data_IF_256627577024
#
_entry.id   IF_256627577024
#
_cell.length_a   1.000
_cell.length_b   1.000
_cell.length_c   1.000
_cell.angle_alpha   90.00
_cell.angle_beta   90.00
_cell.angle_gamma   90.00
#
_symmetry.space_group_name_H-M   'P 1'
#
loop_
_entity.id
_entity.type
_entity.pdbx_description
1 polymer ?
#
# COMPACT_ATOMS: atom_id res chain seq x y z
N UNK A 1 -32.05 -25.09 -14.47
CA UNK A 1 -30.92 -24.16 -15.66
C UNK A 1 -30.53 -22.21 -14.95
N UNK A 2 -29.37 -21.92 -14.54
CA UNK A 2 -29.33 -21.05 -13.94
C UNK A 2 -29.46 -19.79 -15.39
N UNK A 3 -30.09 -18.99 -15.22
CA UNK A 3 -30.25 -17.48 -16.43
C UNK A 3 -29.25 -16.64 -16.11
N UNK A 4 -28.98 -15.64 -17.05
CA UNK A 4 -27.76 -14.23 -17.13
C UNK A 4 -28.94 -13.23 -16.41
N UNK A 5 -28.14 -12.52 -15.05
CA UNK A 5 -28.96 -11.87 -14.47
C UNK A 5 -29.27 -12.01 -13.19
N UNK A 6 -29.49 -13.16 -12.74
CA UNK A 6 -29.71 -13.86 -11.23
C UNK A 6 -28.76 -13.45 -10.64
N UNK A 7 -29.15 -13.27 -10.06
CA UNK A 7 -28.48 -13.63 -8.17
C UNK A 7 -28.39 -14.27 -7.31
N UNK A 8 -27.00 -14.63 -6.58
CA UNK A 8 -27.04 -15.64 -5.98
C UNK A 8 -26.29 -15.17 -4.56
N UNK A 9 -26.88 -16.00 -3.49
CA UNK A 9 -26.07 -15.37 -2.17
C UNK A 9 -25.81 -16.70 -1.57
N UNK A 10 -24.37 -16.70 -0.50
CA UNK A 10 -24.12 -17.90 0.10
C UNK A 10 -24.68 -17.17 1.84
N UNK A 11 -25.20 -18.36 2.37
CA UNK A 11 -25.94 -17.69 3.46
C UNK A 11 -24.13 -18.07 4.55
N UNK A 12 -23.66 -19.00 4.23
CA UNK A 12 -22.05 -19.00 4.89
C UNK A 12 -20.80 -17.71 5.26
N UNK A 13 -21.12 -17.18 4.37
CA UNK A 13 -19.62 -16.03 4.04
C UNK A 13 -20.38 -14.76 4.04
N UNK A 14 -22.00 -14.53 3.26
CA UNK A 14 -22.25 -13.35 2.52
C UNK A 14 -22.12 -13.23 1.67
N UNK A 15 -21.51 -14.08 0.86
CA UNK A 15 -20.81 -13.54 -0.85
C UNK A 15 -22.19 -13.51 -1.85
N UNK A 16 -22.10 -12.51 -2.70
CA UNK A 16 -23.14 -12.22 -3.88
C UNK A 16 -22.78 -12.97 -4.98
N UNK A 17 -22.86 -13.25 -5.96
CA UNK A 17 -22.39 -13.21 -7.24
C UNK A 17 -23.64 -13.71 -8.10
N UNK A 18 -23.33 -12.76 -9.50
CA UNK A 18 -24.61 -12.68 -10.77
C UNK A 18 -23.94 -13.73 -11.80
N UNK A 19 -24.88 -14.02 -12.20
CA UNK A 19 -25.02 -15.00 -13.27
C UNK A 19 -24.78 -14.63 -14.81
N UNK A 20 -23.22 -14.09 -15.14
CA UNK A 20 -22.80 -13.30 -16.36
C UNK A 20 -23.10 -14.48 -17.17
N UNK A 21 -23.38 -15.56 -17.65
CA UNK A 21 -23.90 -16.91 -18.33
C UNK A 21 -24.43 -18.13 -17.82
N UNK A 22 -26.06 -17.71 -18.59
CA UNK A 22 -26.46 -19.33 -18.07
C UNK A 22 -25.71 -20.38 -18.02
N UNK A 23 -26.36 -21.68 -17.66
CA UNK A 23 -25.85 -23.36 -17.71
C UNK A 23 -26.17 -23.96 -16.29
N UNK A 24 -26.10 -25.25 -17.12
CA UNK A 24 -26.55 -26.50 -16.03
C UNK A 24 -25.64 -26.29 -15.00
N UNK A 25 -25.55 -26.82 -13.95
CA UNK A 25 -25.03 -27.24 -12.59
C UNK A 25 -25.46 -26.24 -11.16
N UNK A 26 -25.12 -26.51 -10.09
CA UNK A 26 -25.19 -25.76 -8.93
C UNK A 26 -23.73 -25.04 -8.54
N UNK A 27 -24.56 -23.62 -7.98
CA UNK A 27 -23.21 -22.48 -7.97
C UNK A 27 -23.18 -22.96 -6.59
N UNK A 28 -22.29 -23.60 -5.80
CA UNK A 28 -21.74 -23.90 -5.05
C UNK A 28 -20.60 -22.32 -3.33
N UNK A 29 -21.10 -22.59 -2.84
CA UNK A 29 -19.58 -21.83 -1.80
C UNK A 29 -19.84 -22.30 0.09
N UNK A 30 -19.07 -22.49 -0.29
CA UNK A 30 -18.54 -22.49 1.54
C UNK A 30 -18.77 -24.23 1.79
N UNK A 31 -18.64 -24.97 0.81
CA UNK A 31 -19.20 -25.90 0.69
C UNK A 31 -20.95 -26.49 0.39
N UNK A 32 -22.13 -25.77 0.23
CA UNK A 32 -23.19 -25.40 0.27
C UNK A 32 -23.67 -24.75 -0.88
N UNK A 33 -24.36 -25.20 -1.10
CA UNK A 33 -25.29 -24.62 -2.70
C UNK A 33 -26.11 -22.94 -2.60
N UNK A 34 -25.79 -22.04 -3.06
CA UNK A 34 -25.89 -20.59 -2.86
C UNK A 34 -27.24 -20.46 -3.45
N UNK A 35 -28.47 -19.33 -2.40
CA UNK A 35 -29.57 -19.65 -2.85
C UNK A 35 -30.02 -18.17 -3.80
N UNK A 36 -30.87 -18.46 -4.96
CA UNK A 36 -31.36 -17.79 -5.57
C UNK A 36 -32.17 -16.51 -4.54
N UNK A 37 -31.94 -15.15 -5.07
CA UNK A 37 -32.03 -13.84 -4.59
C UNK A 37 -33.24 -13.20 -5.61
N UNK A 38 -34.89 -13.63 -5.00
CA UNK A 38 -36.17 -13.01 -5.73
C UNK A 38 -36.13 -11.67 -5.19
N UNK A 39 -35.88 -10.67 -6.14
CA UNK A 39 -35.95 -9.19 -6.19
C UNK A 39 -37.50 -9.18 -5.80
N UNK A 40 -37.80 -8.69 -4.78
CA UNK A 40 -39.47 -8.11 -4.59
C UNK A 40 -39.80 -6.96 -4.79
N UNK A 41 -41.14 -6.79 -6.10
CA UNK A 41 -41.15 -6.01 -6.33
C UNK A 41 -41.28 -4.87 -5.48
N UNK A 42 -40.94 -3.52 -5.24
CA UNK A 42 -41.10 -2.65 -4.74
C UNK A 42 -42.06 -1.77 -5.47
N UNK A 43 -42.95 -1.06 -4.69
CA UNK A 43 -44.33 0.01 -4.67
C UNK A 43 -44.01 0.96 -5.57
N UNK A 44 -44.64 1.45 -6.58
CA UNK A 44 -44.13 2.55 -7.45
C UNK A 44 -44.60 4.01 -7.12
N UNK A 45 -44.55 3.95 -5.68
CA UNK A 45 -44.91 5.66 -5.15
C UNK A 45 -44.34 6.65 -4.20
N UNK A 46 -43.11 6.58 -4.57
CA UNK A 46 -42.22 7.41 -4.57
C UNK A 46 -40.78 7.73 -5.23
N UNK A 47 -41.56 8.26 -6.25
CA UNK A 47 -40.20 8.95 -7.51
C UNK A 47 -40.26 9.82 -7.36
N UNK A 48 -39.34 10.62 -6.38
CA UNK A 48 -38.71 12.10 -5.86
C UNK A 48 -37.58 11.69 -6.56
N UNK A 49 -37.30 11.77 -7.50
CA UNK A 49 -36.72 12.56 -8.85
C UNK A 49 -34.84 12.36 -8.34
N UNK A 50 -34.59 10.79 -8.58
CA UNK A 50 -33.17 11.03 -9.11
C UNK A 50 -32.87 11.31 -9.92
N UNK A 51 -31.88 12.23 -9.62
CA UNK A 51 -31.17 13.27 -11.16
C UNK A 51 -30.14 12.50 -11.77
N UNK A 52 -30.29 11.93 -13.09
CA UNK A 52 -29.63 12.06 -13.58
C UNK A 52 -28.31 12.98 -13.47
N UNK A 53 -27.51 11.80 -12.73
CA UNK A 53 -26.22 12.64 -12.39
C UNK A 53 -24.97 12.31 -14.00
N UNK A 54 -25.21 13.25 -14.42
CA UNK A 54 -24.10 13.92 -15.32
C UNK A 54 -23.03 13.21 -15.11
N UNK A 55 -22.58 12.55 -16.22
CA UNK A 55 -20.94 11.38 -15.74
C UNK A 55 -20.03 11.91 -16.11
N UNK A 56 -19.93 13.11 -15.94
CA UNK A 56 -18.69 14.00 -16.07
C UNK A 56 -18.36 14.62 -14.54
N UNK A 57 -18.94 13.89 -13.34
CA UNK A 57 -18.04 14.04 -12.11
C UNK A 57 -17.28 12.98 -12.23
N UNK A 58 -15.83 13.18 -12.18
CA UNK A 58 -14.99 12.07 -11.44
C UNK A 58 -14.90 11.92 -10.20
N UNK A 59 -15.58 10.58 -9.54
CA UNK A 59 -15.48 10.17 -8.40
C UNK A 59 -13.95 9.64 -7.76
N UNK A 60 -14.09 10.37 -6.81
CA UNK A 60 -12.71 9.67 -5.98
C UNK A 60 -12.03 8.57 -6.57
N UNK A 61 -10.52 8.31 -6.76
CA UNK A 61 -10.44 6.81 -6.83
C UNK A 61 -10.17 6.06 -5.95
N UNK A 62 -10.94 6.31 -4.53
CA UNK A 62 -10.83 5.49 -3.34
C UNK A 62 -11.64 3.87 -3.61
N UNK A 63 -12.43 3.66 -4.61
CA UNK A 63 -13.23 2.49 -5.43
C UNK A 63 -13.04 1.27 -5.96
N UNK A 64 -11.97 1.87 -7.20
CA UNK A 64 -11.25 1.04 -8.37
C UNK A 64 -10.06 0.40 -7.72
N UNK A 65 -9.40 0.89 -6.90
CA UNK A 65 -7.83 0.30 -6.39
C UNK A 65 -8.36 -1.27 -5.31
N UNK A 66 -9.51 -1.55 -4.91
CA UNK A 66 -9.43 -2.80 -4.36
C UNK A 66 -9.92 -2.50 -2.67
N UNK A 67 -8.93 -1.47 -2.55
CA UNK A 67 -9.11 -1.25 -0.68
C UNK A 67 -9.62 0.38 -0.49
N UNK A 68 -10.73 0.73 0.02
CA UNK A 68 -11.46 1.53 0.42
C UNK A 68 -10.55 1.63 2.03
N UNK A 69 -9.79 3.48 2.02
CA UNK A 69 -9.20 4.03 2.89
C UNK A 69 -9.89 2.88 4.21
N UNK A 70 -9.36 2.34 5.41
CA UNK A 70 -9.99 1.52 6.57
C UNK A 70 -10.58 2.99 7.51
N UNK A 71 -10.10 4.16 6.99
CA UNK A 71 -10.45 5.23 7.93
C UNK A 71 -10.63 6.68 6.52
N UNK A 72 -11.99 7.46 6.67
CA UNK A 72 -11.71 8.63 6.07
C UNK A 72 -10.82 9.46 6.84
N UNK A 73 -9.69 9.82 6.18
CA UNK A 73 -8.47 10.70 6.94
C UNK A 73 -9.08 11.92 6.69
N UNK A 74 -8.48 12.87 8.11
CA UNK A 74 -8.92 14.39 7.89
C UNK A 74 -8.57 14.89 6.94
N UNK A 75 -9.10 16.21 6.82
CA UNK A 75 -9.06 17.24 5.54
C UNK A 75 -7.28 17.62 6.23
N UNK A 76 -7.41 18.01 7.24
CA UNK A 76 -5.83 18.80 7.96
C UNK A 76 -5.01 17.40 7.18
N UNK A 77 -5.03 16.14 7.56
CA UNK A 77 -3.67 15.55 7.24
C UNK A 77 -3.64 15.38 5.69
N UNK A 78 -4.87 15.11 5.21
CA UNK A 78 -5.06 14.92 3.33
C UNK A 78 -4.19 15.96 2.50
N UNK A 79 -4.67 17.44 3.12
CA UNK A 79 -3.58 18.33 2.70
C UNK A 79 -2.16 18.78 2.88
N UNK A 80 -1.85 17.83 4.29
CA UNK A 80 -0.34 17.78 4.50
C UNK A 80 -0.11 16.76 3.60
N UNK A 81 -0.34 16.18 3.17
CA UNK A 81 0.23 14.55 2.40
C UNK A 81 0.13 15.57 0.90
N UNK A 82 -0.82 16.12 0.27
CA UNK A 82 -0.81 16.52 -0.73
C UNK A 82 0.43 17.57 -0.58
N UNK A 83 0.58 18.47 0.00
CA UNK A 83 1.63 19.21 0.00
C UNK A 83 3.22 18.79 0.27
N UNK A 84 3.44 17.44 0.62
CA UNK A 84 4.39 16.98 0.86
C UNK A 84 4.86 16.34 -0.59
N UNK A 85 3.71 15.95 -1.05
CA UNK A 85 3.99 15.35 -2.32
C UNK A 85 4.11 16.32 -3.46
N UNK A 86 3.85 17.44 -3.37
CA UNK A 86 4.07 19.00 -4.10
C UNK A 86 5.56 19.53 -3.98
N UNK A 87 5.75 19.45 -2.66
CA UNK A 87 7.39 19.67 -2.23
C UNK A 87 8.12 18.49 -3.05
N UNK A 88 8.11 17.52 -2.75
CA UNK A 88 8.73 16.24 -3.65
C UNK A 88 8.92 16.01 -4.69
N UNK A 89 7.90 16.84 -5.63
CA UNK A 89 7.82 17.08 -6.79
C UNK A 89 8.53 18.17 -7.51
N UNK A 90 8.94 19.18 -6.95
CA UNK A 90 9.69 20.20 -6.56
C UNK A 90 11.26 20.25 -6.46
N UNK A 91 11.29 19.09 -5.40
CA UNK A 91 12.89 18.08 -5.06
C UNK A 91 13.16 17.68 -6.08
N UNK A 92 12.22 16.35 -7.18
CA UNK A 92 12.43 15.77 -8.18
C UNK A 92 12.70 16.90 -9.30
N UNK A 93 12.18 17.48 -9.60
CA UNK A 93 12.56 18.48 -10.78
C UNK A 93 13.74 18.97 -10.37
N UNK A 94 14.43 19.14 -9.42
CA UNK A 94 16.31 20.19 -9.04
C UNK A 94 16.71 18.44 -9.62
N UNK A 95 16.66 17.45 -8.94
CA UNK A 95 17.22 15.79 -9.43
C UNK A 95 16.84 16.09 -10.80
N UNK A 96 16.31 16.33 -11.42
CA UNK A 96 16.41 15.81 -12.86
C UNK A 96 17.39 16.79 -13.40
N UNK A 97 16.79 17.87 -13.47
CA UNK A 97 18.04 19.17 -13.62
C UNK A 97 19.88 18.73 -13.37
N UNK A 98 19.78 18.72 -11.80
CA UNK A 98 21.32 18.06 -11.71
C UNK A 98 21.90 17.09 -12.04
N UNK A 99 21.07 16.33 -12.02
CA UNK A 99 21.44 14.89 -13.31
C UNK A 99 22.04 15.20 -14.66
N UNK A 100 21.65 16.70 -15.23
CA UNK A 100 21.95 16.87 -16.79
C UNK A 100 23.39 17.28 -16.20
N UNK A 101 24.28 17.50 -15.07
CA UNK A 101 24.92 18.21 -14.53
C UNK A 101 26.16 16.95 -13.59
N UNK A 102 25.63 15.92 -13.93
CA UNK A 102 26.62 14.51 -13.14
C UNK A 102 26.64 15.00 -12.16
N UNK A 103 25.31 15.08 -10.79
CA UNK A 103 25.65 15.58 -9.68
C UNK A 103 24.05 14.56 -9.40
N UNK A 104 24.49 13.89 -8.79
CA UNK A 104 23.79 13.02 -7.74
C UNK A 104 23.88 12.76 -6.16
N UNK A 105 22.72 12.39 -5.55
CA UNK A 105 22.89 12.55 -3.90
C UNK A 105 21.92 11.44 -3.19
N UNK A 106 22.63 9.92 -3.19
CA UNK A 106 22.09 8.83 -2.97
C UNK A 106 20.66 9.28 -1.35
N UNK A 107 21.11 9.86 -0.64
CA UNK A 107 20.63 10.62 0.49
C UNK A 107 18.88 11.49 -0.04
N UNK A 108 19.03 12.30 -1.29
CA UNK A 108 17.56 12.62 -1.38
C UNK A 108 16.60 11.76 -1.81
N UNK A 109 17.72 10.34 -2.91
CA UNK A 109 16.83 9.33 -3.00
C UNK A 109 16.10 8.18 -2.27
N UNK A 110 17.29 8.42 -1.24
CA UNK A 110 16.00 7.66 0.02
C UNK A 110 15.09 7.93 1.05
N UNK A 111 15.21 9.86 1.05
CA UNK A 111 14.72 10.48 1.61
C UNK A 111 13.58 10.59 0.93
N UNK A 112 13.24 10.63 -0.69
CA UNK A 112 12.29 10.69 -1.36
C UNK A 112 11.22 9.73 -1.09
N UNK A 113 12.56 8.38 -1.51
CA UNK A 113 11.62 6.86 -1.03
C UNK A 113 10.61 6.85 0.14
N UNK A 114 11.28 7.29 1.50
CA UNK A 114 10.44 7.28 2.92
C UNK A 114 9.41 8.60 2.94
N UNK A 115 9.38 9.52 2.19
CA UNK A 115 8.63 10.67 2.50
C UNK A 115 7.55 10.47 1.41
N UNK A 116 7.86 9.87 0.24
CA UNK A 116 6.36 9.26 -0.29
C UNK A 116 5.67 8.38 0.48
N UNK A 117 6.71 7.25 0.95
CA UNK A 117 5.84 5.97 1.62
C UNK A 117 4.83 6.67 2.10
N UNK A 118 5.22 7.41 3.15
CA UNK A 118 4.19 7.91 4.43
C UNK A 118 3.22 8.67 3.66
N UNK A 119 2.72 9.03 2.80
CA UNK A 119 1.52 9.70 2.07
C UNK A 119 0.79 8.86 1.46
N UNK A 120 0.76 7.22 1.74
CA UNK A 120 -0.10 5.89 1.35
C UNK A 120 -0.90 5.75 2.38
N UNK A 121 -2.40 5.61 1.96
CA UNK A 121 -3.31 5.44 2.68
C UNK A 121 -2.57 4.37 4.11
N UNK A 122 -3.49 4.55 4.87
CA UNK A 122 -3.21 3.91 6.44
C UNK A 122 -1.65 3.78 6.78
N UNK A 123 -0.62 4.91 6.46
CA UNK A 123 0.52 4.85 6.81
C UNK A 123 0.53 5.69 8.61
N UNK A 124 0.55 7.33 7.42
CA UNK A 124 0.74 8.35 8.51
C UNK A 124 -0.26 9.17 9.08
N UNK A 125 -0.59 9.60 9.90
CA UNK A 125 -1.88 10.35 10.54
C UNK A 125 -1.42 11.72 11.68
N UNK A 126 0.20 11.69 11.47
CA UNK A 126 0.61 12.54 12.31
C UNK A 126 1.19 14.01 11.42
N UNK A 127 0.21 14.66 11.95
CA UNK A 127 0.76 16.50 10.95
C UNK A 127 1.62 16.97 11.27
N UNK A 128 2.98 16.65 12.92
CA UNK A 128 4.17 17.40 12.92
C UNK A 128 4.84 16.67 12.45
N UNK A 129 4.96 14.96 12.20
CA UNK A 129 5.80 14.71 11.58
C UNK A 129 5.64 14.93 9.71
N UNK A 130 4.06 15.33 9.18
CA UNK A 130 4.36 15.53 7.45
C UNK A 130 5.25 17.52 7.48
N UNK A 131 4.89 18.04 8.73
CA UNK A 131 5.24 19.14 8.84
C UNK A 131 6.83 19.53 8.49
N UNK A 132 7.52 18.29 9.44
CA UNK A 132 8.77 17.81 9.38
C UNK A 132 9.68 17.98 8.01
N UNK A 133 8.67 16.39 7.30
CA UNK A 133 9.11 15.51 6.35
C UNK A 133 9.17 17.29 5.16
N UNK A 134 7.99 18.25 5.36
CA UNK A 134 8.13 18.94 4.04
C UNK A 134 9.07 19.87 3.82
N UNK A 135 9.36 20.33 5.65
CA UNK A 135 11.08 21.40 5.61
C UNK A 135 11.90 20.79 5.27
N UNK A 136 12.35 19.38 5.77
CA UNK A 136 13.48 18.50 5.47
C UNK A 136 13.29 18.59 3.81
N UNK A 137 12.23 18.31 2.95
CA UNK A 137 12.39 17.80 1.65
C UNK A 137 12.69 19.07 0.92
N UNK A 138 12.43 20.27 1.71
CA UNK A 138 12.93 21.83 0.98
C UNK A 138 13.86 21.68 0.97
N UNK A 139 14.75 21.81 2.32
CA UNK A 139 16.36 21.65 3.17
C UNK A 139 17.38 21.29 1.66
N UNK A 140 16.12 19.67 1.62
CA UNK A 140 17.27 18.92 0.54
C UNK A 140 17.37 19.37 -1.05
N UNK A 141 15.82 19.99 -1.19
CA UNK A 141 16.16 20.67 -2.43
C UNK A 141 16.81 21.91 -2.95
N UNK A 142 17.01 22.66 -2.09
CA UNK A 142 17.53 24.09 -1.91
C UNK A 142 19.23 23.77 -1.60
N UNK A 143 20.08 22.66 -0.97
CA UNK A 143 21.44 22.30 -0.42
C UNK A 143 21.31 21.78 -2.11
N UNK A 144 20.69 20.76 -2.79
CA UNK A 144 21.21 20.63 -4.22
C UNK A 144 21.17 21.53 -5.17
N UNK A 145 20.39 22.50 -5.03
CA UNK A 145 20.51 23.41 -5.92
C UNK A 145 22.28 24.43 -5.81
N UNK A 146 22.34 24.76 -4.36
CA UNK A 146 23.33 25.40 -4.32
C UNK A 146 24.80 24.61 -4.69
N UNK A 147 24.50 23.21 -5.09
CA UNK A 147 25.57 22.21 -5.82
C UNK A 147 25.77 22.30 -7.04
N UNK A 148 24.32 22.45 -7.64
CA UNK A 148 24.27 22.85 -9.04
C UNK A 148 24.64 24.03 -9.17
N UNK A 149 25.66 24.48 -10.00
CA UNK A 149 26.44 25.79 -9.52
C UNK A 149 25.16 27.13 -10.18
N UNK A 150 24.84 27.89 -9.40
CA UNK A 150 23.82 29.03 -9.80
C UNK A 150 23.40 29.15 -11.24
N UNK A 151 24.81 29.95 -11.60
CA UNK A 151 24.48 30.27 -13.21
C UNK A 151 23.42 29.92 -13.51
N UNK A 152 23.20 28.28 -13.41
CA UNK A 152 22.92 27.63 -15.07
C UNK A 152 21.35 27.07 -14.13
N UNK A 153 20.73 28.11 -13.19
CA UNK A 153 19.30 27.42 -12.62
C UNK A 153 18.98 28.52 -12.81
N UNK A 154 18.99 29.52 -13.06
CA UNK A 154 18.10 30.86 -12.65
C UNK A 154 16.93 31.25 -14.04
N UNK A 155 17.42 30.71 -15.12
CA UNK A 155 16.14 30.59 -16.01
C UNK A 155 15.26 28.94 -16.19
N UNK A 156 15.85 28.10 -15.90
CA UNK A 156 16.02 26.54 -16.08
C UNK A 156 14.79 25.80 -15.30
N UNK A 157 14.71 26.28 -14.06
CA UNK A 157 13.48 25.46 -13.29
C UNK A 157 12.70 26.40 -13.52
N UNK A 158 11.47 25.05 -12.92
CA UNK A 158 9.95 25.64 -13.49
C UNK A 158 9.72 26.76 -12.62
N UNK A 159 8.75 27.16 -12.60
CA UNK A 159 7.75 28.08 -11.79
C UNK A 159 6.82 26.89 -10.84
N UNK A 160 6.55 27.39 -9.62
CA UNK A 160 5.64 26.44 -8.64
C UNK A 160 6.99 25.15 -7.89
N UNK A 161 6.16 23.97 -7.80
CA UNK A 161 6.49 23.31 -6.72
C UNK A 161 8.67 23.56 -6.52
N UNK A 162 9.26 23.66 -7.37
CA UNK A 162 10.63 23.81 -7.70
C UNK A 162 11.61 24.81 -6.51
N UNK A 163 10.60 25.80 -6.95
CA UNK A 163 10.37 27.20 -5.91
C UNK A 163 9.37 27.63 -4.66
N UNK A 164 8.93 26.61 -4.33
CA UNK A 164 8.24 26.89 -3.37
C UNK A 164 8.96 26.69 -1.63
N UNK A 165 8.25 27.72 -1.14
CA UNK A 165 8.92 27.86 0.36
C UNK A 165 7.86 27.80 1.39
N UNK A 166 7.69 26.94 2.74
CA UNK A 166 6.59 26.43 3.41
C UNK A 166 6.75 27.55 4.42
N UNK A 167 6.11 27.82 4.60
CA UNK A 167 5.83 28.79 5.94
C UNK A 167 6.12 27.74 7.03
N UNK A 168 6.22 28.75 8.37
CA UNK A 168 6.81 28.29 9.85
C UNK A 168 5.41 28.03 10.56
N UNK A 169 4.58 27.86 9.98
CA UNK A 169 3.07 27.62 10.66
C UNK A 169 2.15 26.32 9.96
N UNK A 170 1.89 25.57 11.09
CA UNK A 170 1.26 24.36 10.79
C UNK A 170 -0.36 24.90 10.03
N UNK A 171 -0.74 25.55 10.65
CA UNK A 171 -2.10 25.81 10.09
C UNK A 171 -2.37 26.65 8.86
N UNK A 172 -1.06 27.19 8.49
CA UNK A 172 -0.62 27.97 7.07
C UNK A 172 -0.28 26.62 5.96
N UNK A 173 0.31 25.94 6.53
CA UNK A 173 1.07 24.48 5.39
C UNK A 173 -0.28 23.81 5.26
N UNK A 174 -1.43 23.76 6.57
CA UNK A 174 -2.42 22.69 5.56
C UNK A 174 -3.75 23.74 4.39
N UNK A 175 -3.59 24.87 4.94
CA UNK A 175 -4.11 26.15 4.05
C UNK A 175 -3.64 25.87 2.69
N UNK A 176 -2.06 25.61 2.29
CA UNK A 176 -1.14 25.67 1.33
C UNK A 176 -1.64 24.18 0.70
N UNK A 177 -1.52 22.97 0.92
CA UNK A 177 -1.73 21.64 1.23
C UNK A 177 -2.98 21.80 0.25
N UNK A 178 -4.54 22.57 1.04
CA UNK A 178 -5.64 22.33 0.08
C UNK A 178 -5.89 23.06 -1.34
N UNK A 179 -4.36 23.99 -1.49
CA UNK A 179 -4.66 24.65 -2.79
C UNK A 179 -3.41 23.57 -4.09
N UNK A 180 -2.77 23.01 -3.17
CA UNK A 180 -2.07 22.01 -4.11
C UNK A 180 -2.16 20.67 -4.43
N UNK A 181 -3.11 19.76 -4.28
CA UNK A 181 -3.98 18.77 -4.05
C UNK A 181 -3.58 18.42 -5.64
N UNK A 182 -3.59 16.88 -6.06
CA UNK A 182 -3.74 16.49 -7.55
C UNK A 182 -4.69 16.92 -8.06
N UNK A 183 -5.95 17.48 -7.75
CA UNK A 183 -7.34 17.61 -8.31
C UNK A 183 -7.12 19.05 -8.94
N UNK A 184 -6.12 19.88 -8.19
CA UNK A 184 -5.75 21.19 -8.95
C UNK A 184 -4.61 20.89 -10.24
N UNK A 185 -4.09 19.74 -10.51
CA UNK A 185 -3.17 19.68 -11.22
C UNK A 185 -3.03 19.93 -12.62
N UNK A 186 -2.96 20.73 -13.52
CA UNK A 186 -4.06 21.01 -14.88
C UNK A 186 -3.26 19.86 -16.16
N UNK A 187 -4.45 19.59 -16.23
CA UNK A 187 -4.62 18.35 -17.59
C UNK A 187 -5.75 19.17 -18.28
N UNK A 188 -5.05 18.57 -20.10
CA UNK A 188 -5.87 19.30 -20.79
C UNK A 188 -7.23 18.43 -21.45
N UNK A 189 -7.21 16.83 -20.54
CA UNK A 189 -8.06 16.21 -20.56
C UNK A 189 -8.53 14.99 -19.11
N UNK A 190 -9.83 15.08 -18.88
CA UNK A 190 -9.91 14.00 -17.74
C UNK A 190 -9.12 12.61 -18.31
N UNK A 191 -8.90 11.91 -19.29
CA UNK A 191 -7.77 10.80 -19.87
C UNK A 191 -6.64 11.49 -19.23
N UNK A 192 -5.87 12.57 -19.50
CA UNK A 192 -4.29 12.47 -19.33
C UNK A 192 -4.71 13.06 -17.49
N UNK A 193 -5.81 13.84 -17.01
CA UNK A 193 -5.61 13.76 -15.34
C UNK A 193 -6.15 12.05 -14.92
N UNK A 194 -6.35 11.53 -15.53
CA UNK A 194 -6.66 10.00 -14.95
C UNK A 194 -5.40 9.15 -15.15
N UNK A 195 -4.25 9.47 -16.05
CA UNK A 195 -3.24 8.49 -16.31
C UNK A 195 -1.93 9.17 -15.08
N UNK A 196 -1.97 10.75 -15.43
CA UNK A 196 -1.33 11.43 -14.13
C UNK A 196 -1.53 10.98 -12.67
N UNK A 197 -2.62 10.57 -12.42
CA UNK A 197 -3.05 10.19 -10.81
C UNK A 197 -3.05 8.48 -10.74
N UNK A 198 -2.99 8.30 -11.96
CA UNK A 198 -2.84 6.23 -12.11
C UNK A 198 -1.52 6.02 -11.62
N UNK A 199 -0.11 7.05 -12.74
CA UNK A 199 1.26 7.26 -12.54
C UNK A 199 1.62 7.50 -10.48
N UNK A 200 1.22 8.65 -10.23
CA UNK A 200 1.16 8.70 -8.87
C UNK A 200 1.16 7.66 -8.14
N UNK A 201 -0.11 7.14 -7.91
CA UNK A 201 -0.49 6.11 -7.00
C UNK A 201 0.33 4.89 -7.19
N UNK A 202 0.82 4.87 -8.61
CA UNK A 202 1.47 3.59 -8.57
C UNK A 202 3.20 3.78 -8.08
N UNK A 203 3.52 5.27 -8.34
CA UNK A 203 4.39 6.16 -7.48
C UNK A 203 5.14 5.43 -6.57
N UNK A 204 3.93 6.33 -5.82
CA UNK A 204 3.13 5.66 -4.37
C UNK A 204 3.53 4.27 -4.23
N UNK A 205 3.19 3.47 -4.64
CA UNK A 205 3.41 2.46 -4.26
C UNK A 205 4.89 1.14 -3.94
N UNK A 206 5.73 1.89 -5.31
CA UNK A 206 6.62 1.63 -5.71
C UNK A 206 7.84 2.00 -4.64
N UNK A 207 7.55 3.44 -4.10
CA UNK A 207 8.55 3.58 -3.13
C UNK A 207 8.23 2.98 -1.55
N UNK A 208 6.84 1.92 -1.33
CA UNK A 208 6.67 1.14 -0.52
C UNK A 208 7.77 -0.13 -0.65
N UNK A 209 7.57 -0.73 -1.92
CA UNK A 209 8.58 -1.32 -2.21
C UNK A 209 10.18 -1.28 -1.94
N UNK A 210 10.35 0.18 -2.34
CA UNK A 210 11.65 0.71 -2.20
C UNK A 210 12.04 0.54 -0.93
N UNK A 211 11.31 1.17 0.02
CA UNK A 211 11.81 1.41 1.24
C UNK A 211 11.44 -0.15 1.91
N UNK A 212 11.27 -0.77 1.92
CA UNK A 212 11.15 -2.00 2.08
C UNK A 212 12.56 -2.88 1.52
N UNK A 213 12.96 -2.98 0.37
CA UNK A 213 13.96 -3.05 -0.01
C UNK A 213 14.98 -2.72 0.51
N UNK A 214 14.76 -1.22 0.54
CA UNK A 214 16.25 -0.28 1.73
C UNK A 214 16.86 -0.98 3.36
N UNK A 215 15.70 -1.69 3.86
CA UNK A 215 15.74 -1.98 5.12
C UNK A 215 16.74 -3.26 4.91
N UNK A 216 16.78 -4.13 3.79
CA UNK A 216 17.39 -5.42 3.77
C UNK A 216 18.56 -5.12 3.03
N UNK A 217 19.10 -4.12 2.75
CA UNK A 217 19.77 -3.25 2.01
C UNK A 217 20.29 -3.87 0.18
N UNK A 218 18.87 -3.46 -0.13
CA UNK A 218 18.80 -3.78 -1.45
C UNK A 218 18.08 -2.27 -2.19
N UNK A 219 18.66 -1.42 -3.29
CA UNK A 219 18.60 -0.24 -3.94
C UNK A 219 19.32 -0.74 -5.33
N UNK A 220 18.42 -0.10 -5.97
CA UNK A 220 18.50 0.55 -7.38
C UNK A 220 18.37 1.30 -7.92
N UNK A 221 19.36 2.24 -8.79
CA UNK A 221 19.41 3.33 -9.07
C UNK A 221 18.04 3.92 -9.82
N UNK A 222 17.95 2.92 -10.83
CA UNK A 222 16.50 3.14 -11.89
C UNK A 222 15.50 3.29 -10.93
N UNK A 223 15.09 2.11 -10.06
CA UNK A 223 13.80 3.02 -9.01
C UNK A 223 13.95 4.23 -8.62
N UNK A 224 15.18 4.65 -8.08
CA UNK A 224 15.34 6.12 -7.70
C UNK A 224 15.10 7.13 -8.78
N UNK A 225 15.43 6.79 -10.20
CA UNK A 225 15.20 7.52 -11.46
C UNK A 225 14.24 7.65 -11.57
N UNK A 226 13.77 6.16 -11.80
CA UNK A 226 11.89 6.93 -12.04
C UNK A 226 10.62 7.12 -11.02
N UNK A 227 11.17 6.86 -9.98
CA UNK A 227 10.64 7.72 -9.22
C UNK A 227 10.39 9.62 -9.09
N UNK A 228 11.78 9.62 -9.22
CA UNK A 228 11.98 11.49 -9.27
C UNK A 228 11.22 11.82 -10.89
N UNK A 229 11.44 11.18 -12.11
CA UNK A 229 11.03 11.08 -13.09
C UNK A 229 9.60 11.86 -13.54
N UNK A 230 8.59 10.09 -12.82
CA UNK A 230 7.34 10.46 -12.57
C UNK A 230 6.62 11.55 -11.57
N UNK A 231 7.03 11.54 -10.52
CA UNK A 231 6.78 12.65 -10.03
C UNK A 231 6.90 14.35 -10.13
N UNK A 232 8.05 14.27 -11.14
CA UNK A 232 8.11 15.59 -11.79
C UNK A 232 7.29 15.75 -13.03
N UNK A 233 7.00 14.12 -13.61
CA UNK A 233 5.81 14.25 -14.57
C UNK A 233 4.49 14.67 -14.74
N UNK A 234 4.09 14.00 -13.09
CA UNK A 234 2.82 14.24 -12.74
C UNK A 234 2.16 15.87 -12.82
N UNK A 235 3.32 16.68 -12.63
CA UNK A 235 3.10 18.61 -12.47
C UNK A 235 3.58 18.97 -14.15
N UNK A 236 3.70 17.83 -15.30
CA UNK A 236 4.10 18.33 -16.33
C UNK A 236 2.48 19.08 -17.12
N UNK A 237 2.09 20.41 -18.18
CA UNK A 237 1.35 20.87 -18.55
C UNK A 237 0.68 20.12 -20.09
N UNK A 238 2.16 19.63 -20.48
CA UNK A 238 2.39 19.10 -21.91
C UNK A 238 2.36 17.88 -22.19
N UNK A 239 2.07 17.12 -21.50
CA UNK A 239 1.86 15.63 -21.42
C UNK A 239 0.40 15.06 -22.12
N UNK A 240 0.83 14.52 -23.88
CA UNK A 240 -0.20 14.11 -24.51
C UNK A 240 -0.55 12.95 -24.09
N UNK A 241 -1.63 12.27 -24.65
CA UNK A 241 -2.29 11.06 -24.03
C UNK A 241 -1.26 9.87 -23.69
N UNK A 242 -0.34 9.94 -24.95
CA UNK A 242 0.25 8.83 -25.64
C UNK A 242 1.47 9.03 -23.93
N UNK A 243 2.36 9.81 -24.01
CA UNK A 243 3.29 10.33 -22.73
C UNK A 243 2.24 9.47 -21.11
N UNK A 244 1.05 9.92 -21.17
CA UNK A 244 0.50 9.62 -19.85
C UNK A 244 0.56 8.02 -19.62
N UNK A 245 0.16 7.00 -20.94
CA UNK A 245 0.13 5.86 -21.39
C UNK A 245 1.98 5.67 -21.10
N UNK A 246 2.34 6.00 -21.93
CA UNK A 246 4.05 5.49 -21.27
C UNK A 246 4.40 5.38 -19.78
N UNK A 247 4.20 6.57 -19.35
CA UNK A 247 4.05 6.89 -17.93
C UNK A 247 3.87 5.52 -17.17
N UNK A 248 2.51 5.51 -17.16
CA UNK A 248 2.16 4.69 -16.22
C UNK A 248 2.58 2.82 -17.07
N UNK A 249 2.68 2.49 -18.04
CA UNK A 249 3.09 1.33 -18.67
C UNK A 249 4.93 1.39 -18.02
N UNK A 250 5.49 2.32 -17.94
CA UNK A 250 7.20 2.55 -17.78
C UNK A 250 6.99 2.33 -16.00
N UNK A 251 6.01 2.69 -14.99
CA UNK A 251 5.49 2.77 -13.71
C UNK A 251 5.31 1.10 -13.57
N UNK A 252 4.80 0.52 -14.11
CA UNK A 252 4.20 -0.75 -13.86
C UNK A 252 5.36 -1.89 -14.73
N UNK A 253 6.42 -1.66 -14.91
CA UNK A 253 7.40 -2.34 -15.35
C UNK A 253 8.70 -2.05 -14.53
N UNK A 254 9.01 -0.83 -13.63
CA UNK A 254 9.78 -0.44 -11.87
C UNK A 254 8.97 -1.44 -11.24
N UNK A 255 7.95 -1.32 -11.06
CA UNK A 255 7.14 -1.46 -10.03
C UNK A 255 7.42 -3.45 -9.74
N UNK A 256 7.86 -3.80 -10.90
CA UNK A 256 7.80 -5.34 -11.38
C UNK A 256 9.58 -5.57 -10.89
N UNK A 257 10.45 -4.44 -11.28
CA UNK A 257 11.75 -4.27 -10.94
C UNK A 257 11.99 -4.06 -9.54
N UNK A 258 11.42 -3.45 -8.55
CA UNK A 258 10.98 -3.02 -7.54
C UNK A 258 10.98 -4.61 -6.14
N UNK A 259 9.75 -4.90 -7.30
CA UNK A 259 9.24 -6.26 -6.36
C UNK A 259 9.94 -7.61 -6.56
N UNK A 260 10.90 -7.68 -7.78
CA UNK A 260 11.68 -8.82 -7.96
C UNK A 260 12.97 -8.78 -6.91
N UNK A 261 13.43 -7.35 -6.78
CA UNK A 261 14.43 -7.11 -6.17
C UNK A 261 14.23 -7.34 -4.61
N UNK A 262 12.88 -6.97 -3.76
CA UNK A 262 12.47 -7.14 -3.19
C UNK A 262 12.46 -8.63 -2.68
N UNK A 263 11.72 -9.52 -3.25
CA UNK A 263 11.73 -10.74 -3.07
C UNK A 263 12.93 -11.50 -3.03
N UNK A 264 13.93 -11.39 -3.97
CA UNK A 264 15.32 -11.36 -3.81
C UNK A 264 15.86 -11.33 -2.74
N UNK A 265 16.28 -10.13 -2.32
CA UNK A 265 16.46 -10.08 -0.53
C UNK A 265 16.02 -10.00 0.10
N UNK A 266 14.55 -10.30 0.12
CA UNK A 266 13.60 -11.00 1.11
C UNK A 266 14.15 -12.73 1.40
N UNK A 267 14.25 -13.23 0.57
CA UNK A 267 15.30 -14.66 0.21
C UNK A 267 16.59 -14.77 0.78
N UNK A 268 17.35 -13.73 0.42
CA UNK A 268 18.97 -13.73 1.24
C UNK A 268 18.58 -13.58 2.17
N UNK A 269 17.77 -12.52 2.96
CA UNK A 269 17.77 -12.35 4.23
C UNK A 269 17.14 -13.37 4.87
N UNK A 270 16.09 -13.92 4.77
CA UNK A 270 15.15 -14.94 5.72
C UNK A 270 15.00 -16.05 4.95
N UNK A 271 15.81 -16.06 3.96
CA UNK A 271 15.32 -17.97 3.51
C UNK A 271 14.35 -17.62 2.25
N UNK A 272 14.12 -18.72 1.71
CA UNK A 272 12.81 -19.08 0.89
C UNK A 272 11.68 -19.48 0.99
N UNK A 273 10.12 -18.77 1.22
CA UNK A 273 9.17 -19.42 2.01
C UNK A 273 9.09 -20.87 1.77
N UNK A 274 8.71 -21.73 2.79
CA UNK A 274 8.19 -22.77 2.64
C UNK A 274 7.23 -23.10 3.17
N UNK A 275 6.47 -23.86 2.69
CA UNK A 275 4.55 -24.07 3.16
C UNK A 275 5.17 -24.59 4.63
N UNK A 276 4.29 -23.95 5.49
CA UNK A 276 4.39 -23.30 7.24
C UNK A 276 2.93 -23.38 7.63
N UNK A 277 2.75 -24.53 8.47
CA UNK A 277 1.54 -24.02 9.37
C UNK A 277 1.37 -23.42 10.71
N UNK A 278 0.92 -22.33 10.41
CA UNK A 278 0.73 -21.24 11.34
C UNK A 278 -0.44 -20.94 12.35
N UNK A 279 -0.21 -21.33 13.76
CA UNK A 279 -1.17 -21.95 14.91
C UNK A 279 -1.54 -20.18 15.01
N UNK A 280 -3.41 -20.21 14.82
CA UNK A 280 -3.99 -19.29 15.96
C UNK A 280 -4.17 -19.38 17.02
N UNK A 281 -4.30 -18.63 18.08
CA UNK A 281 -4.21 -19.17 19.60
C UNK A 281 -3.78 -18.18 20.26
N UNK A 282 -3.47 -17.97 21.42
CA UNK A 282 -2.77 -17.45 22.67
C UNK A 282 -1.68 -18.71 23.19
N UNK A 283 -0.85 -18.29 23.74
CA UNK A 283 0.28 -18.71 25.02
C UNK A 283 -0.02 -18.18 26.09
N UNK A 284 0.03 -18.51 27.40
CA UNK A 284 -0.29 -17.91 28.82
C UNK A 284 1.05 -17.20 28.99
N UNK A 285 0.99 -15.75 29.49
CA UNK A 285 2.18 -14.93 29.61
C UNK A 285 2.44 -13.52 28.96
N UNK A 286 3.78 -13.54 29.20
CA UNK A 286 3.73 -12.00 28.45
C UNK A 286 3.55 -11.90 26.67
N UNK A 287 3.38 -10.80 26.37
CA UNK A 287 2.97 -11.26 24.89
C UNK A 287 3.62 -9.68 24.18
N UNK A 288 3.56 -9.96 22.57
CA UNK A 288 3.97 -8.52 21.91
C UNK A 288 2.95 -8.99 20.69
N UNK A 289 2.56 -8.09 19.95
CA UNK A 289 2.04 -7.92 18.92
C UNK A 289 2.91 -7.46 17.68
N UNK A 290 3.21 -7.99 16.56
CA UNK A 290 3.67 -7.36 15.33
C UNK A 290 2.68 -7.29 14.00
N UNK A 291 2.75 -6.03 13.55
CA UNK A 291 1.37 -5.85 12.91
C UNK A 291 2.34 -4.86 11.21
N UNK A 292 2.12 -5.27 10.28
CA UNK A 292 2.50 -4.72 8.69
C UNK A 292 3.44 -5.47 8.14
N UNK A 293 4.23 -4.99 8.01
CA UNK A 293 5.31 -5.48 6.52
C UNK A 293 6.54 -6.25 6.59
N UNK A 294 7.14 -5.08 7.84
CA UNK A 294 9.06 -5.24 8.22
C UNK A 294 9.09 -6.45 8.87
N UNK A 295 9.80 -7.12 8.41
CA UNK A 295 10.36 -8.62 8.80
C UNK A 295 11.61 -8.15 9.52
N UNK A 296 12.58 -7.11 9.10
CA UNK A 296 13.77 -6.56 9.52
C UNK A 296 13.49 -5.91 10.93
N UNK A 297 12.33 -4.76 10.93
CA UNK A 297 11.51 -4.79 12.29
C UNK A 297 11.70 -6.19 13.45
N UNK A 298 11.05 -7.28 13.26
CA UNK A 298 10.23 -8.42 13.86
C UNK A 298 11.77 -9.06 13.69
N UNK A 299 12.84 -9.39 13.05
CA UNK A 299 13.83 -9.81 13.22
C UNK A 299 14.29 -9.49 14.66
N UNK A 300 15.24 -8.17 14.16
CA UNK A 300 15.69 -7.28 15.83
C UNK A 300 14.59 -7.36 16.91
N UNK A 301 13.67 -7.36 16.90
CA UNK A 301 12.63 -7.12 17.62
C UNK A 301 12.77 -9.24 18.51
N UNK A 302 12.77 -10.14 17.82
CA UNK A 302 13.11 -11.25 18.38
C UNK A 302 14.19 -11.54 18.77
N UNK A 303 15.49 -10.83 18.57
CA UNK A 303 16.54 -11.03 18.73
C UNK A 303 16.80 -10.17 20.19
N UNK A 304 16.16 -9.55 20.32
CA UNK A 304 16.07 -8.71 21.35
C UNK A 304 15.22 -8.99 22.73
N UNK A 305 13.90 -9.77 22.62
CA UNK A 305 12.89 -10.34 23.14
C UNK A 305 13.53 -11.73 23.51
N UNK A 306 14.71 -12.40 22.71
CA UNK A 306 15.12 -14.07 23.18
C UNK A 306 15.07 -13.80 24.65
N UNK A 307 14.81 -15.10 25.86
CA UNK A 307 14.63 -15.24 26.87
C UNK A 307 14.43 -14.30 27.86
N UNK A 308 13.46 -13.58 27.37
CA UNK A 308 12.82 -12.52 28.27
C UNK A 308 11.59 -12.74 28.69
N UNK A 309 10.79 -14.13 28.28
CA UNK A 309 9.60 -14.76 28.63
C UNK A 309 8.44 -13.76 27.81
N UNK A 310 8.51 -13.38 26.83
CA UNK A 310 7.79 -12.69 25.97
C UNK A 310 7.71 -13.72 24.75
N UNK A 311 6.47 -14.08 24.18
CA UNK A 311 5.43 -14.77 23.23
C UNK A 311 5.40 -13.44 22.42
N UNK A 312 5.78 -13.27 20.61
CA UNK A 312 5.79 -12.69 20.01
C UNK A 312 4.82 -13.15 18.68
N UNK A 313 3.55 -12.82 18.37
CA UNK A 313 2.96 -12.76 17.43
C UNK A 313 2.78 -12.19 16.46
N UNK A 314 2.07 -12.08 15.02
CA UNK A 314 1.68 -11.48 14.03
C UNK A 314 0.74 -11.29 14.29
N UNK A 315 0.13 -9.98 13.44
CA UNK A 315 -1.51 -9.82 13.11
C UNK A 315 -1.42 -9.02 11.71
N UNK A 316 -2.36 -9.49 11.32
CA UNK A 316 -2.80 -9.28 9.13
C UNK A 316 -1.89 -9.98 8.82
N UNK A 317 -1.10 -9.30 7.77
CA UNK A 317 -0.33 -9.53 6.80
C UNK A 317 1.45 -9.87 6.96
N UNK A 318 1.85 -9.66 8.04
CA UNK A 318 2.76 -10.65 8.82
C UNK A 318 2.51 -11.55 8.90
N UNK A 319 1.36 -12.45 8.98
CA UNK A 319 1.05 -13.92 8.37
C UNK A 319 2.07 -14.76 7.61
N UNK A 320 2.66 -13.83 7.11
CA UNK A 320 3.09 -14.03 6.06
C UNK A 320 5.19 -14.89 6.64
N UNK A 321 5.39 -13.57 7.32
CA UNK A 321 6.34 -14.19 7.81
C UNK A 321 6.70 -15.27 8.64
N UNK A 322 5.66 -16.11 9.12
CA UNK A 322 5.96 -17.69 9.40
C UNK A 322 6.72 -18.15 8.75
N UNK A 323 6.58 -18.31 7.01
CA UNK A 323 6.87 -18.86 6.07
C UNK A 323 8.27 -19.14 5.92
N UNK A 324 9.11 -17.74 6.58
CA UNK A 324 10.46 -17.80 6.20
C UNK A 324 11.17 -18.83 7.25
N UNK A 325 11.66 -19.31 6.99
CA UNK A 325 12.93 -20.33 7.92
C UNK A 325 13.44 -19.70 9.05
N UNK A 326 14.52 -19.06 8.33
CA UNK A 326 15.61 -18.27 9.45
C UNK A 326 14.94 -17.21 10.53
N UNK A 327 13.24 -16.92 10.37
CA UNK A 327 12.61 -16.65 11.72
C UNK A 327 12.09 -17.50 12.57
N UNK A 328 11.94 -18.44 11.98
CA UNK A 328 11.61 -19.76 12.61
C UNK A 328 12.09 -20.13 13.90
N UNK A 329 13.25 -20.22 13.30
CA UNK A 329 13.98 -20.23 14.54
C UNK A 329 14.07 -19.89 16.21
N UNK A 330 13.56 -19.05 16.27
CA UNK A 330 13.16 -18.36 17.27
C UNK A 330 11.64 -18.98 17.63
N UNK A 331 11.92 -19.68 19.45
CA UNK A 331 11.44 -20.57 19.65
C UNK A 331 9.87 -19.97 20.25
N UNK A 332 10.12 -18.33 20.28
CA UNK A 332 9.43 -17.54 20.93
C UNK A 332 8.34 -17.14 19.93
N UNK A 333 8.68 -16.81 18.63
CA UNK A 333 7.76 -16.53 17.86
C UNK A 333 6.77 -17.52 17.09
N UNK A 334 5.51 -17.42 17.95
CA UNK A 334 4.52 -17.97 18.11
C UNK A 334 3.62 -18.71 16.85
N UNK A 335 2.85 -17.60 16.58
CA UNK A 335 1.72 -17.44 15.86
C UNK A 335 0.94 -16.09 15.39
N UNK A 336 0.08 -16.44 15.02
CA UNK A 336 -1.17 -15.62 14.37
C UNK A 336 -2.17 -15.07 15.08
N UNK A 337 -2.03 -13.70 15.58
CA UNK A 337 -3.57 -13.19 16.77
C UNK A 337 -4.34 -12.43 15.42
N UNK A 338 -5.57 -12.78 15.26
CA UNK A 338 -6.30 -11.79 14.84
C UNK A 338 -6.44 -11.96 13.69
N UNK A 339 -7.47 -11.92 12.80
CA UNK A 339 -7.42 -12.44 11.10
C UNK A 339 -6.68 -11.12 10.12
N UNK A 340 -7.60 -10.03 10.17
CA UNK A 340 -7.65 -9.35 8.74
C UNK A 340 -7.78 -7.75 9.38
N UNK A 341 -6.81 -7.01 9.18
CA UNK A 341 -6.97 -5.49 9.03
C UNK A 341 -8.15 -4.60 9.56
N UNK A 342 -9.06 -5.35 8.98
CA UNK A 342 -10.43 -4.72 9.20
C UNK A 342 -10.98 -5.56 11.24
N UNK A 343 -10.75 -6.01 11.51
CA UNK A 343 -10.75 -6.57 13.08
C UNK A 343 -9.87 -6.33 13.97
N UNK A 344 -8.83 -5.00 13.50
CA UNK A 344 -7.69 -4.69 13.81
C UNK A 344 -7.83 -3.81 15.64
N UNK A 345 -9.03 -2.83 15.21
CA UNK A 345 -9.23 -2.19 16.35
C UNK A 345 -10.33 -3.38 17.66
N UNK A 346 -11.09 -4.45 17.23
CA UNK A 346 -11.41 -5.33 18.12
C UNK A 346 -10.08 -6.16 18.75
N UNK A 347 -9.31 -6.92 17.69
CA UNK A 347 -8.35 -7.91 18.11
C UNK A 347 -6.98 -6.66 18.66
N UNK A 348 -6.39 -5.37 18.38
CA UNK A 348 -5.69 -5.13 19.73
C UNK A 348 -6.50 -4.28 21.20
N UNK A 349 -7.67 -4.20 21.20
CA UNK A 349 -8.57 -4.14 22.10
C UNK A 349 -8.68 -5.04 22.89
N UNK A 350 -8.19 -6.50 22.56
CA UNK A 350 -8.08 -7.54 23.13
C UNK A 350 -7.31 -8.46 23.92
N UNK A 351 -6.20 -8.03 22.88
CA UNK A 351 -4.36 -8.30 22.97
C UNK A 351 -3.75 -7.51 24.39
N UNK A 352 -3.45 -8.29 25.78
CA UNK A 352 -3.06 -7.83 26.50
C UNK A 352 -1.33 -7.93 27.10
N UNK A 353 -1.07 -7.42 25.44
CA UNK A 353 0.42 -7.04 25.76
C UNK A 353 0.80 -5.53 24.76
N UNK A 354 1.83 -5.39 24.35
CA UNK A 354 2.39 -4.54 23.57
C UNK A 354 2.26 -4.57 22.36
N UNK A 355 2.07 -3.38 21.74
CA UNK A 355 1.51 -3.80 20.09
C UNK A 355 2.78 -2.93 18.89
N UNK A 356 3.50 -3.13 18.13
CA UNK A 356 3.90 -2.40 16.87
C UNK A 356 3.68 -2.69 16.00
N UNK A 357 3.62 -1.74 15.26
CA UNK A 357 2.73 -1.06 14.24
C UNK A 357 4.05 -0.59 13.06
N UNK A 358 4.59 -1.58 11.95
CA UNK A 358 5.98 -1.64 11.61
C UNK A 358 5.87 -1.07 10.10
N UNK A 359 4.65 -0.86 9.18
CA UNK A 359 3.97 -0.50 8.18
C UNK A 359 2.39 -0.15 8.18
N UNK A 360 1.52 0.11 7.16
CA UNK A 360 0.28 0.38 7.15
C UNK A 360 -0.44 -1.57 7.24
N UNK A 361 -1.69 -1.71 7.87
CA UNK A 361 -2.63 -0.69 7.83
C UNK A 361 -3.37 0.23 9.18
N UNK A 362 -2.65 1.01 9.79
CA UNK A 362 -2.94 1.41 11.20
C UNK A 362 -4.25 1.93 11.08
N UNK A 363 -5.25 1.47 11.90
CA UNK A 363 -6.33 2.01 12.20
C UNK A 363 -6.12 2.67 13.70
N UNK A 364 -7.26 3.86 13.70
CA UNK A 364 -7.55 4.79 14.74
C UNK A 364 -7.39 3.71 15.76
N UNK A 365 -6.65 3.57 17.17
CA UNK A 365 -6.48 3.13 18.06
C UNK A 365 -7.46 3.80 19.06
N UNK A 366 -8.76 2.60 19.88
CA UNK A 366 -9.39 3.06 20.92
C UNK A 366 -8.07 3.98 21.79
N UNK A 367 -8.35 5.22 22.46
CA UNK A 367 -7.98 5.51 23.84
C UNK A 367 -7.24 4.73 24.45
N UNK A 368 -7.94 4.13 24.96
CA UNK A 368 -7.97 2.85 25.85
C UNK A 368 -6.72 2.31 25.51
N UNK A 369 -6.30 1.84 24.59
CA UNK A 369 -5.39 1.40 24.69
C UNK A 369 -3.64 1.72 23.61
N UNK A 370 -4.47 3.09 23.29
CA UNK A 370 -2.89 4.07 22.35
C UNK A 370 -1.71 3.93 23.62
N UNK A 371 -1.69 3.81 24.78
CA UNK A 371 -0.42 3.65 25.34
C UNK A 371 0.68 2.25 25.51
N UNK A 372 -0.25 1.38 24.74
CA UNK A 372 0.43 -0.20 24.47
C UNK A 372 0.44 -0.03 23.10
N UNK A 373 0.20 0.46 22.36
CA UNK A 373 1.05 0.62 20.34
C UNK A 373 2.08 1.65 20.39
N UNK A 374 2.89 1.24 19.70
CA UNK A 374 4.23 1.81 18.85
C UNK A 374 4.41 2.07 17.50
N UNK A 375 4.80 2.58 16.89
CA UNK A 375 4.60 3.03 16.08
C UNK A 375 6.70 3.13 15.29
N UNK A 376 6.91 2.39 14.12
CA UNK A 376 7.91 2.40 13.45
C UNK A 376 8.04 3.20 12.31
N UNK A 377 9.28 3.22 11.58
CA UNK A 377 9.59 3.36 10.30
C UNK A 377 8.44 4.61 9.78
N UNK A 378 7.75 4.56 8.95
CA UNK A 378 6.82 5.88 8.25
C UNK A 378 5.89 5.53 8.61
N UNK A 379 5.14 4.86 9.63
CA UNK A 379 3.82 5.37 10.81
C UNK A 379 4.06 5.71 11.74
N UNK A 380 3.05 6.97 11.68
CA UNK A 380 2.88 7.81 12.48
C UNK A 380 1.19 7.92 13.56
N UNK A 381 1.09 8.72 14.58
CA UNK A 381 -0.33 8.52 14.80
C UNK A 381 0.38 9.88 16.05
N UNK A 382 -0.72 10.53 16.34
CA UNK A 382 -0.95 11.83 17.36
C UNK A 382 -0.63 11.38 18.37
N UNK A 383 0.25 11.46 19.42
CA UNK A 383 0.46 10.70 20.94
C UNK A 383 0.50 9.21 21.01
N UNK A 384 1.34 8.24 19.50
CA UNK A 384 1.58 7.17 20.34
C UNK A 384 3.10 7.60 19.93
N UNK A 385 3.80 6.70 20.69
CA UNK A 385 5.04 6.53 21.04
C UNK A 385 5.45 5.93 19.73
N UNK A 386 6.67 6.55 18.93
CA UNK A 386 7.26 6.23 17.96
C UNK A 386 8.48 5.41 18.20
N UNK A 387 9.14 4.83 17.74
CA UNK A 387 10.39 4.04 17.78
C UNK A 387 11.36 3.76 16.54
N UNK A 388 12.21 5.06 16.93
CA UNK A 388 13.45 4.97 15.67
C UNK A 388 14.64 4.13 15.94
N UNK A 389 15.10 3.83 14.91
CA UNK A 389 15.62 2.81 14.21
C UNK A 389 14.89 1.35 15.09
N UNK A 390 15.87 0.48 15.79
CA UNK A 390 15.43 -0.72 16.57
C UNK A 390 15.61 -0.61 18.09
N UNK A 391 15.12 0.64 18.86
CA UNK A 391 15.12 0.84 19.93
C UNK A 391 14.62 0.21 20.54
N UNK A 392 13.92 -1.25 20.50
CA UNK A 392 12.56 -1.64 21.10
C UNK A 392 12.48 -1.90 22.65
N UNK A 393 13.39 -1.19 23.63
CA UNK A 393 13.45 -1.38 24.75
C UNK A 393 11.96 -0.84 25.72
N UNK A 394 11.72 0.26 25.48
CA UNK A 394 10.47 0.92 25.81
C UNK A 394 9.45 -0.05 24.98
N UNK A 395 8.81 -0.52 23.88
CA UNK A 395 8.47 -1.77 23.87
C UNK A 395 8.31 -2.80 24.63
N UNK A 396 9.43 -3.27 24.86
CA UNK A 396 9.35 -4.79 25.71
C UNK A 396 9.50 -4.41 27.17
N UNK A 397 9.78 -3.35 27.57
CA UNK A 397 9.16 -2.57 29.40
C UNK A 397 7.98 -2.46 29.66
N UNK A 398 7.29 -2.42 28.30
CA UNK A 398 5.72 -1.94 28.45
C UNK A 398 5.05 -3.56 28.16
N UNK A 399 5.45 -4.13 27.53
CA UNK A 399 4.80 -5.72 27.36
C UNK A 399 5.17 -6.31 28.70
N UNK A 400 6.48 -6.15 29.50
CA UNK A 400 6.18 -6.95 30.62
C UNK A 400 5.89 -6.37 31.65
N UNK A 401 5.55 -4.82 31.30
CA UNK A 401 4.51 -4.42 32.62
C UNK A 401 3.03 -5.03 32.16
N UNK A 402 2.57 -4.91 31.25
CA UNK A 402 1.24 -5.63 31.06
C UNK A 402 1.24 -7.47 31.37
N UNK A 403 -0.52 -7.16 31.91
CA UNK A 403 -1.00 -8.57 32.15
C UNK A 403 -0.60 -9.92 31.84
N UNK A 404 -0.43 -9.42 29.96
CA UNK A 404 -0.46 -10.83 29.49
C UNK A 404 -1.71 -11.98 29.25
N UNK A 405 -1.64 -12.95 28.83
CA UNK A 405 -2.73 -14.13 28.95
C UNK A 405 -2.41 -15.08 29.95
N UNK A 406 -3.67 -15.32 30.41
CA UNK A 406 -3.62 -15.77 32.15
C UNK A 406 -3.77 -17.46 31.15
N UNK A 407 -4.16 -18.19 29.94
CA UNK A 407 -4.40 -18.74 29.44
C UNK A 407 -3.97 -19.29 28.21
N UNK A 408 -3.50 -20.23 27.94
CA UNK A 408 -3.31 -21.12 26.18
C UNK A 408 -4.35 -21.10 25.80
N UNK A 409 -4.92 -20.95 24.23
CA UNK A 409 -5.87 -21.23 23.63
C UNK A 409 -5.50 -21.53 21.99
N UNK A 410 -5.74 -22.39 21.68
CA UNK A 410 -6.17 -23.04 20.24
C UNK A 410 -7.19 -22.26 19.51
N UNK A 411 -7.15 -22.09 18.36
CA UNK A 411 -7.88 -21.46 17.47
C UNK A 411 -8.17 -22.02 16.35
N UNK A 412 -7.40 -22.88 16.16
CA UNK A 412 -7.16 -23.41 14.39
C UNK A 412 -5.86 -23.04 13.98
N UNK A 413 -5.41 -23.53 12.63
CA UNK A 413 -4.29 -23.24 12.28
C UNK A 413 -4.22 -22.84 10.53
N UNK A 414 -3.54 -22.35 10.01
CA UNK A 414 -3.29 -22.36 8.83
C UNK A 414 -2.03 -22.29 7.92
N UNK A 415 -2.21 -22.70 6.65
CA UNK A 415 -1.13 -22.91 5.70
C UNK A 415 -0.60 -21.96 4.91
N UNK A 416 0.45 -20.84 5.27
CA UNK A 416 0.97 -20.38 4.34
C UNK A 416 2.56 -20.76 3.68
N UNK A 417 3.12 -19.78 2.68
CA UNK A 417 4.14 -20.04 2.63
C UNK A 417 3.97 -20.80 1.16
N UNK A 418 3.13 -21.10 0.40
CA UNK A 418 2.63 -21.66 -1.26
C UNK A 418 3.09 -20.76 -1.91
N UNK A 419 4.60 -20.02 -1.84
CA UNK A 419 4.89 -18.98 -2.58
C UNK A 419 5.29 -19.59 -4.43
N UNK A 420 5.95 -18.77 -5.07
CA UNK A 420 6.30 -19.36 -6.55
C UNK A 420 6.82 -21.10 -6.93
N UNK A 421 7.71 -21.48 -5.75
CA UNK A 421 8.19 -22.54 -5.86
C UNK A 421 7.34 -23.39 -5.53
N UNK A 422 6.40 -23.10 -4.53
CA UNK A 422 5.06 -24.49 -4.27
C UNK A 422 4.10 -24.82 -5.41
N UNK A 423 3.63 -23.34 -6.03
CA UNK A 423 3.01 -23.58 -7.08
C UNK A 423 3.24 -24.02 -8.37
N UNK A 424 4.62 -24.07 -8.80
CA UNK A 424 4.96 -23.89 -10.32
C UNK A 424 5.04 -25.28 -10.47
N UNK A 425 5.31 -25.99 -9.04
CA UNK A 425 5.37 -27.68 -8.70
C UNK A 425 4.43 -28.17 -9.06
N UNK A 426 3.27 -27.80 -9.30
CA UNK A 426 1.50 -27.93 -9.15
C UNK A 426 0.82 -27.64 -9.89
N UNK A 427 1.01 -26.65 -10.86
CA UNK A 427 0.37 -25.38 -11.53
C UNK A 427 0.45 -26.16 -12.94
N UNK A 428 -0.75 -26.95 -13.71
CA UNK A 428 -1.28 -26.70 -15.02
C UNK A 428 -1.70 -25.61 -15.60
N UNK A 429 -2.20 -24.94 -14.80
CA UNK A 429 -3.62 -23.81 -15.32
C UNK A 429 -3.31 -22.20 -15.31
N UNK A 430 -3.00 -21.33 -15.82
CA UNK A 430 -3.30 -19.63 -15.19
C UNK A 430 -4.36 -19.14 -15.84
N UNK A 431 -5.34 -18.91 -15.02
CA UNK A 431 -6.55 -18.20 -15.67
C UNK A 431 -5.72 -16.60 -15.80
N UNK A 432 -6.00 -16.19 -17.10
CA UNK A 432 -5.95 -14.66 -17.33
C UNK A 432 -7.01 -13.90 -16.76
N UNK A 433 -6.29 -12.51 -16.42
CA UNK A 433 -7.15 -11.50 -15.93
C UNK A 433 -7.61 -10.99 -16.67
N UNK A 434 -8.98 -9.93 -16.57
CA UNK A 434 -10.20 -9.32 -17.30
C UNK A 434 -9.38 -7.39 -17.42
N UNK A 435 -9.69 -7.16 -18.06
CA UNK A 435 -9.46 -5.50 -18.11
C UNK A 435 -10.22 -4.63 -16.88
N UNK A 436 -9.40 -3.86 -15.88
CA UNK A 436 -9.95 -3.09 -15.45
C UNK A 436 -10.80 -2.05 -15.56
N UNK A 437 -12.31 -1.89 -15.04
CA UNK A 437 -13.44 -1.20 -15.42
C UNK A 437 -13.35 0.14 -15.27
N UNK A 438 -12.14 0.50 -14.25
CA UNK A 438 -11.73 2.52 -14.62
C UNK A 438 -11.05 3.15 -16.14
N UNK A 439 -10.64 1.65 -16.97
CA UNK A 439 -9.95 2.08 -18.29
C UNK A 439 -11.04 2.73 -19.18
N UNK A 440 -10.93 4.03 -19.89
CA UNK A 440 -11.39 4.68 -20.56
C UNK A 440 -11.71 4.19 -21.98
N UNK A 441 -12.66 3.93 -23.04
CA UNK A 441 -12.47 3.46 -24.36
C UNK A 441 -11.37 3.63 -24.95
N UNK A 442 -10.70 5.33 -24.88
CA UNK A 442 -9.72 5.82 -25.22
C UNK A 442 -8.46 4.99 -24.86
N UNK A 443 -8.22 4.91 -23.89
CA UNK A 443 -7.01 4.32 -23.14
C UNK A 443 -7.09 3.13 -22.96
N UNK A 444 -7.62 2.23 -23.63
CA UNK A 444 -7.98 0.74 -24.01
C UNK A 444 -7.68 0.81 -25.69
N UNK A 445 -8.08 1.58 -26.69
CA UNK A 445 -8.07 1.98 -28.11
C UNK A 445 -6.29 2.34 -28.16
N UNK A 446 -5.85 3.17 -27.28
CA UNK A 446 -4.46 3.95 -27.30
C UNK A 446 -3.24 2.54 -27.21
N UNK A 447 -4.15 1.54 -25.93
CA UNK A 447 -3.29 0.47 -25.47
C UNK A 447 -3.53 -0.52 -26.83
N UNK A 448 -4.36 -0.72 -27.44
CA UNK A 448 -3.87 -1.71 -28.65
C UNK A 448 -3.56 -1.38 -29.81
N UNK A 449 -3.87 0.13 -30.47
CA UNK A 449 -3.43 1.00 -31.28
C UNK A 449 -2.04 1.10 -31.76
N UNK A 450 -1.10 1.60 -30.21
CA UNK A 450 0.24 2.37 -30.65
C UNK A 450 1.02 1.35 -29.16
N UNK A 451 0.54 0.23 -28.89
CA UNK A 451 1.20 -0.59 -27.73
C UNK A 451 1.07 -2.24 -27.61
N UNK A 452 0.42 -2.69 -29.01
CA UNK A 452 0.23 -4.25 -29.21
C UNK A 452 -0.57 -4.86 -28.15
N UNK A 453 -0.91 -3.84 -26.97
CA UNK A 453 -1.06 -4.55 -25.66
C UNK A 453 -3.16 -4.91 -25.92
N UNK A 454 -3.56 -6.05 -26.16
CA UNK A 454 -4.65 -6.81 -26.81
C UNK A 454 -4.93 -7.20 -25.23
N UNK A 455 -6.66 -7.05 -25.24
CA UNK A 455 -7.06 -8.26 -24.30
C UNK A 455 -7.08 -9.70 -24.75
N UNK A 456 -6.64 -10.77 -24.05
CA UNK A 456 -6.66 -12.08 -24.49
C UNK A 456 -8.11 -12.39 -24.55
N UNK A 457 -8.66 -13.09 -25.46
CA UNK A 457 -9.61 -13.59 -25.99
C UNK A 457 -9.82 -14.51 -25.42
N UNK A 458 -10.66 -15.60 -24.81
CA UNK A 458 -10.60 -16.65 -23.60
C UNK A 458 -9.83 -17.61 -24.46
N UNK A 459 -8.61 -18.29 -23.62
CA UNK A 459 -7.95 -19.47 -23.71
C UNK A 459 -9.22 -20.58 -24.75
N UNK A 460 -9.52 -20.66 -26.04
CA UNK A 460 -10.41 -21.40 -26.71
C UNK A 460 -9.61 -22.38 -27.62
N UNK A 461 -8.90 -23.33 -27.53
CA UNK A 461 -8.82 -24.47 -28.03
C UNK A 461 -7.37 -25.52 -27.43
N UNK A 462 -7.34 -25.87 -26.67
CA UNK A 462 -7.24 -27.07 -25.98
C UNK A 462 -8.05 -28.09 -25.63
N UNK A 463 -7.85 -28.78 -26.78
CA UNK A 463 -8.75 -30.13 -27.00
C UNK A 463 -7.73 -30.93 -26.04
N UNK A 464 -8.33 -31.23 -24.70
CA UNK A 464 -7.57 -32.15 -23.84
C UNK A 464 -8.44 -33.50 -23.82
N UNK A 465 -8.07 -34.20 -25.38
CA UNK A 465 -8.62 -35.65 -25.48
C UNK A 465 -8.47 -36.41 -23.92
N UNK A 466 -8.99 -37.47 -23.51
CA UNK A 466 -9.49 -38.18 -22.17
C UNK A 466 -8.62 -39.29 -22.47
N UNK A 467 -7.77 -39.54 -21.87
CA UNK A 467 -7.03 -40.84 -21.84
C UNK A 467 -7.31 -41.46 -20.94
#
# INVERSE_FOLDING_TARGET
MKQTDQKYNCDVCGSQIEVLRGGEGNLMCCGENMKLVMEQAVDNDMVKKVPIFDMMKIRPVSDVAGTAPLIAEKPNVTALKDLLIYVLTGLSQVVLFGQKSDITDHRINRFTVKALFSTLTDVNYDPDRFFKLIHEAVLLRDTLKLKIRTNLIEGFLPDGPARFMPSSGLEKMIKIGESVGMQNYRSDTPDIALLKQTALYGIKWLSAYADHALRIDQEDDRVYAFIHEGLAAVQRTDLTLEDGVKLSLKCGKIVLMAVEMLNSGMIQAYGRPIPTKVQFGVKKGKAILVSGYDLKNLEHLLKQTQEKGITVYTHGEMLCAHAYPKLKKFSHFFGQFGVDRLKQISDFSTFPGAILMTTRCSQRPKKTIQNNIFTSGMVGWPGIHHISGFSFQPLIDKSLSLPGFLEDKVQGEVMVGLAENAVLNVADILPGLSAPAFLSENILGTLVKSFDIKPVTAPDSVQIQPV
#
